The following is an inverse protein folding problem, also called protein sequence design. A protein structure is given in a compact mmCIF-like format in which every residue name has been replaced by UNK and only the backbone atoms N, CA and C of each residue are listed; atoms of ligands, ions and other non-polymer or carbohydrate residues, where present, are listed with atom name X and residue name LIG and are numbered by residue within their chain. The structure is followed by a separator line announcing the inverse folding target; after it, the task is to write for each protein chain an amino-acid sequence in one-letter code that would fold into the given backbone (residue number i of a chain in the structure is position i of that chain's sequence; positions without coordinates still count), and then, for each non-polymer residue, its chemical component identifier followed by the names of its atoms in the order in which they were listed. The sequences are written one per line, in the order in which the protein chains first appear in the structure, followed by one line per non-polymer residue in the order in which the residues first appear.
data_IF_689232724856
#
_entry.id   IF_689232724856
#
_cell.length_a   1.000
_cell.length_b   1.000
_cell.length_c   1.000
_cell.angle_alpha   90.00
_cell.angle_beta   90.00
_cell.angle_gamma   90.00
#
_symmetry.space_group_name_H-M   'P 1'
#
loop_
_entity.id
_entity.type
_entity.pdbx_description
1 polymer ?
#
# COMPACT_ATOMS: atom_id res chain seq x y z
N UNK A 1 -1.98 12.52 -8.94
CA UNK A 1 -0.79 11.37 -7.34
C UNK A 1 0.56 12.79 -7.12
N UNK A 2 0.98 12.69 -6.39
CA UNK A 2 1.59 13.49 -6.41
C UNK A 2 3.58 13.35 -6.86
N UNK A 3 3.55 11.89 -6.54
CA UNK A 3 4.28 11.33 -7.07
C UNK A 3 5.29 11.08 -8.53
N UNK A 4 3.96 10.97 -9.13
CA UNK A 4 4.09 10.82 -10.74
C UNK A 4 4.90 11.75 -11.42
N UNK A 5 4.99 13.07 -11.19
CA UNK A 5 6.62 14.05 -12.17
C UNK A 5 7.53 13.21 -11.20
N UNK A 6 8.26 12.59 -10.15
CA UNK A 6 9.26 12.31 -9.63
C UNK A 6 9.56 10.86 -10.07
N UNK A 7 8.68 10.04 -10.60
CA UNK A 7 8.46 8.74 -10.99
C UNK A 7 9.07 8.97 -12.74
N UNK A 8 8.48 9.78 -13.49
CA UNK A 8 8.65 9.91 -14.71
C UNK A 8 10.11 10.74 -14.75
N UNK A 9 10.61 11.52 -14.16
CA UNK A 9 12.09 12.37 -13.28
C UNK A 9 12.81 10.96 -14.02
N UNK A 10 12.51 9.90 -12.93
CA UNK A 10 13.21 8.56 -12.66
C UNK A 10 14.08 7.88 -13.94
N UNK A 11 12.91 8.01 -14.35
CA UNK A 11 12.58 7.07 -15.68
C UNK A 11 13.31 7.46 -16.69
N UNK A 12 13.22 9.03 -16.80
CA UNK A 12 13.79 9.50 -18.07
C UNK A 12 15.24 9.44 -17.58
N UNK A 13 15.88 10.23 -16.47
CA UNK A 13 17.15 9.88 -15.96
C UNK A 13 17.89 8.74 -16.25
N UNK A 14 17.11 7.64 -15.73
CA UNK A 14 17.57 6.60 -16.30
C UNK A 14 18.00 5.91 -17.58
N UNK A 15 16.85 6.62 -18.29
CA UNK A 15 16.66 6.09 -20.40
C UNK A 15 17.96 7.06 -20.39
N UNK A 16 18.19 8.48 -20.36
CA UNK A 16 19.14 8.62 -20.57
C UNK A 16 20.64 8.77 -20.09
N UNK A 17 20.35 7.78 -19.17
CA UNK A 17 22.22 6.58 -18.40
C UNK A 17 22.07 5.69 -19.06
N UNK A 18 21.59 5.01 -20.29
CA UNK A 18 21.21 3.95 -20.98
C UNK A 18 20.85 2.80 -20.39
N UNK A 19 20.01 3.24 -19.06
CA UNK A 19 19.34 1.49 -18.52
C UNK A 19 18.29 1.53 -19.32
N UNK A 20 18.18 0.30 -19.11
CA UNK A 20 17.13 -0.39 -20.07
C UNK A 20 15.67 -0.44 -19.15
N UNK A 21 14.27 0.14 -19.69
CA UNK A 21 13.32 0.42 -18.78
C UNK A 21 12.93 -1.45 -18.05
N UNK A 22 13.35 -2.02 -18.38
CA UNK A 22 13.09 -2.86 -17.39
C UNK A 22 14.10 -3.04 -15.81
N UNK A 23 15.38 -2.49 -15.88
CA UNK A 23 15.68 -1.74 -14.77
C UNK A 23 15.71 -1.14 -14.24
N UNK A 24 14.44 0.04 -14.51
CA UNK A 24 13.63 0.87 -14.19
C UNK A 24 12.87 0.83 -13.34
N UNK A 25 12.73 -0.28 -12.29
CA UNK A 25 11.55 -0.60 -11.29
C UNK A 25 11.47 0.45 -10.43
N UNK A 26 9.48 0.02 -9.82
CA UNK A 26 9.36 1.13 -9.30
C UNK A 26 8.49 0.51 -7.79
N UNK A 27 9.05 0.57 -6.64
CA UNK A 27 8.20 0.16 -5.43
C UNK A 27 7.19 1.26 -4.78
N UNK A 28 6.12 0.52 -4.22
CA UNK A 28 5.25 0.88 -3.56
C UNK A 28 5.46 0.67 -1.94
N UNK A 29 5.89 1.43 -1.29
CA UNK A 29 5.76 1.13 -0.03
C UNK A 29 4.19 2.00 0.90
N UNK A 30 3.36 1.39 1.72
CA UNK A 30 2.03 2.14 2.07
C UNK A 30 2.09 1.54 3.24
N UNK A 31 1.59 2.40 4.24
CA UNK A 31 0.51 1.66 5.38
C UNK A 31 -0.77 0.91 4.97
N UNK A 32 -0.86 -0.20 5.46
CA UNK A 32 -1.83 -0.97 4.82
C UNK A 32 -2.33 -2.28 5.84
N UNK A 33 -3.49 -2.24 5.72
CA UNK A 33 -4.41 -3.47 6.78
C UNK A 33 -5.74 -4.10 5.80
N UNK A 34 -6.13 -5.22 6.37
CA UNK A 34 -6.84 -6.71 5.50
C UNK A 34 -7.91 -6.73 6.94
N UNK A 35 -9.24 -6.77 6.42
CA UNK A 35 -10.00 -7.54 7.17
C UNK A 35 -10.71 -7.77 6.13
N UNK A 36 -12.19 -8.40 6.43
CA UNK A 36 -13.32 -9.77 5.80
C UNK A 36 -13.96 -8.42 5.67
N UNK A 37 -14.15 -7.15 6.17
CA UNK A 37 -15.14 -6.45 5.40
C UNK A 37 -14.01 -4.47 5.34
N UNK A 38 -14.19 -3.54 4.55
CA UNK A 38 -13.41 -2.69 4.19
C UNK A 38 -13.44 -1.87 6.09
N UNK A 39 -14.85 -1.38 6.63
CA UNK A 39 -15.36 -1.20 7.91
C UNK A 39 -14.58 -1.87 9.02
N UNK A 40 -15.01 -3.16 8.77
CA UNK A 40 -14.05 -3.38 9.89
C UNK A 40 -12.34 -3.36 9.81
N UNK A 41 -11.96 -3.37 8.67
CA UNK A 41 -10.33 -2.99 8.75
C UNK A 41 -9.83 -1.60 9.09
N UNK A 42 -11.02 -0.73 9.32
CA UNK A 42 -10.64 0.93 9.56
C UNK A 42 -11.19 0.97 11.04
N UNK A 43 -11.94 -0.37 12.06
CA UNK A 43 -12.09 0.26 12.84
C UNK A 43 -10.97 -0.49 14.07
N UNK A 44 -10.51 -1.99 13.18
CA UNK A 44 -9.48 -2.30 14.00
C UNK A 44 -8.02 -1.86 13.64
N UNK A 45 -7.74 -1.36 12.58
CA UNK A 45 -6.48 -0.50 12.39
C UNK A 45 -6.30 1.35 12.88
N UNK A 46 -7.28 1.98 13.02
CA UNK A 46 -7.82 3.10 13.35
C UNK A 46 -7.45 3.69 14.68
N UNK A 47 -7.29 3.21 15.53
CA UNK A 47 -6.78 3.10 17.42
C UNK A 47 -5.03 3.31 17.14
N UNK A 48 -4.34 1.53 16.27
CA UNK A 48 -3.27 2.08 17.00
C UNK A 48 -2.39 2.89 15.36
N UNK A 49 -3.24 3.00 14.31
CA UNK A 49 -2.98 4.46 13.45
C UNK A 49 -2.61 5.32 14.12
N UNK A 50 -3.66 5.81 14.79
CA UNK A 50 -3.49 7.26 15.43
C UNK A 50 -2.94 7.77 16.64
N UNK A 51 -2.57 6.50 17.53
CA UNK A 51 -1.82 7.02 18.49
C UNK A 51 -0.46 6.56 17.82
N UNK A 52 0.26 6.21 16.69
CA UNK A 52 1.51 5.85 16.22
C UNK A 52 1.89 6.64 15.53
N UNK A 53 1.32 7.64 14.82
CA UNK A 53 1.50 8.84 13.71
C UNK A 53 1.52 10.08 14.69
N UNK A 54 0.03 9.95 15.74
CA UNK A 54 0.50 11.01 16.68
C UNK A 54 1.60 11.20 17.27
N UNK A 55 1.96 10.17 18.02
CA UNK A 55 3.37 9.92 18.74
C UNK A 55 4.70 10.90 17.53
N UNK A 56 4.41 9.96 16.24
CA UNK A 56 5.33 10.63 15.29
C UNK A 56 5.21 11.91 15.19
N UNK A 57 4.37 12.19 14.93
CA UNK A 57 3.69 13.96 14.81
C UNK A 57 4.39 14.78 15.75
N UNK A 58 4.67 14.68 17.47
CA UNK A 58 4.82 15.39 17.74
C UNK A 58 6.42 15.70 17.95
N UNK A 59 7.13 14.29 17.67
CA UNK A 59 8.49 15.02 17.12
C UNK A 59 9.00 15.95 15.63
N UNK A 60 8.10 15.83 14.60
CA UNK A 60 8.28 16.56 13.20
C UNK A 60 7.04 17.58 13.25
N UNK A 61 6.70 17.89 14.03
CA UNK A 61 5.81 19.48 14.87
C UNK A 61 4.26 19.18 13.68
N UNK A 62 3.76 17.54 13.40
CA UNK A 62 2.30 17.13 12.73
C UNK A 62 1.40 17.64 13.69
N UNK A 63 0.11 17.77 13.46
CA UNK A 63 -0.68 17.93 13.53
C UNK A 63 -1.45 16.45 14.30
N UNK A 64 -1.74 16.21 15.51
CA UNK A 64 -2.48 14.57 16.06
C UNK A 64 -3.38 14.39 14.70
N UNK A 65 -3.17 13.04 14.15
CA UNK A 65 -3.84 12.28 13.40
C UNK A 65 -5.30 12.23 13.84
N UNK A 66 -6.38 12.60 12.82
CA UNK A 66 -7.61 12.53 13.00
C UNK A 66 -8.27 11.52 12.27
N UNK A 67 -9.75 10.81 12.84
CA UNK A 67 -10.46 10.04 12.23
C UNK A 67 -11.00 10.68 10.18
N UNK A 68 -11.07 11.72 10.77
CA UNK A 68 -11.42 12.29 9.32
C UNK A 68 -10.26 12.40 8.09
N UNK A 69 -9.19 12.41 8.65
CA UNK A 69 -7.69 12.24 7.61
C UNK A 69 -7.42 11.01 7.51
N UNK A 70 -7.87 10.09 8.29
CA UNK A 70 -7.38 8.74 8.04
C UNK A 70 -8.83 8.13 7.13
N UNK A 71 -9.75 8.68 7.20
CA UNK A 71 -10.83 7.99 6.27
C UNK A 71 -10.42 8.62 5.04
N UNK A 72 -10.16 9.67 4.64
CA UNK A 72 -9.81 10.53 3.27
C UNK A 72 -8.39 9.77 2.74
N UNK A 73 -7.42 9.68 3.27
CA UNK A 73 -6.42 8.82 3.23
C UNK A 73 -6.61 7.34 2.43
N UNK A 74 -7.87 6.66 3.14
CA UNK A 74 -8.29 5.32 2.90
C UNK A 74 -9.27 5.07 1.44
N UNK A 75 -9.40 6.33 1.00
CA UNK A 75 -10.48 6.81 -0.07
C UNK A 75 -9.77 6.15 -1.44
N UNK A 76 -10.68 6.04 -2.15
CA UNK A 76 -9.89 5.59 -3.44
C UNK A 76 -8.74 5.69 -4.13
N UNK A 77 -8.20 6.65 -3.66
CA UNK A 77 -7.57 7.62 -4.53
C UNK A 77 -6.34 8.04 -3.16
N UNK A 78 -6.55 7.49 -2.20
CA UNK A 78 -5.53 8.30 -1.05
C UNK A 78 -4.57 6.97 -0.53
N UNK A 79 -3.77 7.54 0.06
CA UNK A 79 -2.12 6.80 -0.15
C UNK A 79 -2.34 5.52 1.36
N UNK A 80 -3.10 5.45 1.61
CA UNK A 80 -3.62 3.78 2.86
C UNK A 80 -3.84 2.86 2.18
N UNK A 81 -3.47 1.72 2.14
CA UNK A 81 -4.23 0.28 1.36
C UNK A 81 -4.55 -0.32 2.83
N UNK A 82 -5.98 0.03 2.93
CA UNK A 82 -6.86 -0.14 3.82
C UNK A 82 -8.47 -0.98 3.56
N UNK A 83 -8.74 -1.94 3.92
CA UNK A 83 -10.16 -2.45 3.37
C UNK A 83 -10.15 -4.02 3.32
N UNK A 84 -11.26 -4.20 2.61
CA UNK A 84 -11.42 -5.40 2.03
C UNK A 84 -10.31 -5.79 1.28
N UNK A 85 -10.01 -7.28 0.65
CA UNK A 85 -9.34 -7.75 -0.54
C UNK A 85 -9.72 -7.33 -1.75
N UNK A 86 -10.68 -6.55 -1.98
CA UNK A 86 -11.48 -6.51 -3.96
C UNK A 86 -10.95 -4.67 -3.51
N UNK A 87 -11.21 -3.87 -2.43
CA UNK A 87 -11.03 -2.91 -2.46
C UNK A 87 -9.27 -2.30 -2.38
N UNK A 88 -8.68 -3.49 -1.73
CA UNK A 88 -6.99 -2.89 -1.70
C UNK A 88 -6.64 -3.57 -2.79
N UNK A 89 -7.15 -4.20 -3.88
CA UNK A 89 -6.55 -4.91 -4.93
C UNK A 89 -7.14 -3.91 -6.13
N UNK A 90 -8.39 -3.13 -5.66
CA UNK A 90 -8.35 -2.15 -6.75
C UNK A 90 -7.19 -0.66 -6.41
N UNK A 91 -7.27 -0.53 -5.52
CA UNK A 91 -6.41 0.33 -4.87
C UNK A 91 -5.05 0.07 -5.57
N UNK A 92 -4.43 -1.08 -5.55
CA UNK A 92 -3.38 -1.97 -6.27
C UNK A 92 -3.09 -0.92 -7.77
N UNK A 93 -4.06 -1.78 -7.90
CA UNK A 93 -3.97 -1.73 -9.45
C UNK A 93 -4.06 -0.32 -10.13
N UNK A 94 -5.27 0.68 -9.46
CA UNK A 94 -5.19 2.36 -9.67
C UNK A 94 -3.71 2.68 -9.55
N UNK A 95 -2.87 2.53 -8.56
CA UNK A 95 -1.77 3.06 -8.48
C UNK A 95 -0.46 2.55 -9.23
N UNK A 96 -0.74 1.09 -9.90
CA UNK A 96 -0.08 0.54 -10.97
C UNK A 96 -0.20 1.13 -12.53
N UNK A 97 -1.46 1.75 -12.26
CA UNK A 97 -1.85 2.26 -13.93
C UNK A 97 -1.03 3.77 -13.66
N UNK A 98 -1.43 4.73 -12.50
CA UNK A 98 -1.49 6.05 -12.55
C UNK A 98 0.29 5.99 -12.55
N UNK A 99 0.73 5.48 -12.00
CA UNK A 99 2.88 5.28 -11.76
C UNK A 99 3.19 4.48 -13.23
N UNK A 100 2.35 4.15 -13.83
CA UNK A 100 2.77 3.24 -14.81
C UNK A 100 3.54 2.24 -15.01
N UNK A 101 3.04 1.63 -14.22
CA UNK A 101 3.74 0.01 -13.46
C UNK A 101 4.91 -0.14 -12.22
N UNK A 102 4.22 -0.55 -11.75
CA UNK A 102 4.96 -0.90 -10.11
C UNK A 102 5.42 -2.56 -10.03
N UNK A 103 6.75 -2.85 -9.47
CA UNK A 103 7.07 -4.04 -9.54
C UNK A 103 6.92 -4.82 -7.89
N UNK A 104 6.71 -4.08 -6.99
CA UNK A 104 6.42 -4.68 -5.83
C UNK A 104 5.79 -3.65 -4.62
N UNK A 105 4.68 -4.15 -4.07
CA UNK A 105 3.94 -3.18 -3.14
C UNK A 105 4.57 -3.41 -1.69
N UNK A 106 5.18 -3.14 -0.71
CA UNK A 106 5.04 -3.37 0.53
C UNK A 106 3.76 -2.53 1.69
N UNK A 107 3.98 -3.44 2.44
CA UNK A 107 2.26 -2.79 3.48
C UNK A 107 3.66 -3.12 4.55
N UNK A 108 3.25 -1.88 5.14
CA UNK A 108 3.32 -1.24 6.47
C UNK A 108 2.23 -1.73 7.61
N UNK A 109 2.12 -2.57 8.12
CA UNK A 109 0.84 -3.30 8.64
C UNK A 109 1.17 -2.92 10.45
N UNK A 110 2.64 -2.69 10.89
CA UNK A 110 2.68 -2.79 12.29
C UNK A 110 2.10 -1.35 12.93
N UNK A 111 1.64 -1.19 13.41
CA UNK A 111 1.24 -0.38 14.79
C UNK A 111 0.70 -0.53 15.71
N UNK A 112 0.88 0.17 16.86
CA UNK A 112 1.44 -0.39 18.39
C UNK A 112 0.03 -1.15 19.21
N UNK A 113 -0.82 -1.08 18.98
CA UNK A 113 -2.10 -1.63 19.54
C UNK A 113 -2.71 -2.51 18.57
N UNK A 114 -2.54 -2.83 17.56
CA UNK A 114 -2.84 -4.37 16.65
C UNK A 114 -2.01 -5.63 17.38
N UNK A 115 -3.78 -6.53 17.66
CA UNK A 115 -3.48 -7.62 17.83
C UNK A 115 -2.72 -8.58 17.11
N UNK A 116 -1.77 -9.51 17.85
CA UNK A 116 -0.87 -10.41 16.58
C UNK A 116 -1.45 -11.03 15.90
N UNK A 117 -2.91 -11.86 16.16
CA UNK A 117 -3.71 -12.92 15.68
C UNK A 117 -4.29 -11.96 14.00
N UNK A 118 -4.76 -10.38 14.24
CA UNK A 118 -5.33 -9.74 13.27
C UNK A 118 -4.56 -9.30 12.68
N UNK A 119 -2.90 -8.99 12.99
CA UNK A 119 -1.94 -8.86 12.06
C UNK A 119 -1.71 -10.34 10.88
N UNK A 120 -1.90 -11.66 11.54
CA UNK A 120 -1.94 -12.84 10.80
C UNK A 120 -2.96 -13.30 10.06
N UNK A 121 -4.25 -12.99 10.21
CA UNK A 121 -5.27 -12.84 9.55
C UNK A 121 -4.73 -11.86 8.20
N UNK A 122 -4.51 -10.48 8.41
CA UNK A 122 -4.50 -9.84 7.43
C UNK A 122 -3.24 -9.68 6.52
N UNK A 123 -2.15 -10.56 6.89
CA UNK A 123 -0.97 -11.05 6.03
C UNK A 123 -1.98 -12.39 5.14
N UNK A 124 -2.75 -13.32 5.61
CA UNK A 124 -3.17 -14.22 5.12
C UNK A 124 -4.28 -13.93 3.75
N UNK A 125 -5.11 -12.66 4.11
CA UNK A 125 -6.27 -12.39 3.03
C UNK A 125 -5.26 -11.49 2.20
N UNK A 126 -3.92 -10.95 2.67
CA UNK A 126 -3.22 -9.96 1.52
C UNK A 126 -2.55 -11.01 0.47
N UNK A 127 -2.32 -12.30 1.04
CA UNK A 127 -1.37 -13.19 0.15
C UNK A 127 -2.39 -14.50 -0.51
N UNK A 128 -3.44 -14.61 0.07
CA UNK A 128 -4.34 -15.75 -0.17
C UNK A 128 -5.41 -15.00 -1.66
N UNK A 129 -6.16 -13.74 -1.30
CA UNK A 129 -7.40 -13.23 -1.71
C UNK A 129 -6.90 -11.89 -2.59
N UNK A 130 -5.52 -10.82 -2.12
CA UNK A 130 -5.26 -9.42 -2.75
C UNK A 130 -4.41 -9.67 -3.53
N UNK A 131 -3.64 -10.86 -3.52
CA UNK A 131 -2.60 -10.61 -4.20
C UNK A 131 -2.30 -11.70 -5.81
N UNK A 132 -3.54 -12.69 -5.65
CA UNK A 132 -4.11 -13.57 -6.78
C UNK A 132 -4.86 -12.68 -7.33
N UNK A 133 -5.67 -11.81 -6.81
CA UNK A 133 -6.95 -10.67 -7.72
C UNK A 133 -5.82 -9.68 -8.71
N UNK A 134 -4.59 -9.11 -8.30
CA UNK A 134 -3.70 -8.53 -8.50
C UNK A 134 -2.75 -8.96 -9.97
N UNK A 135 -2.37 -10.38 -9.75
CA UNK A 135 -1.65 -10.72 -10.63
C UNK A 135 -2.91 -11.35 -11.67
N UNK A 136 -3.75 -11.43 -11.43
CA UNK A 136 -4.77 -12.27 -12.51
C UNK A 136 -4.85 -11.17 -13.58
N UNK A 137 -5.08 -9.81 -12.63
CA UNK A 137 -5.61 -8.81 -13.76
C UNK A 137 -4.23 -7.98 -14.59
N UNK A 138 -3.11 -8.03 -13.84
CA UNK A 138 -1.96 -7.72 -14.53
C UNK A 138 -1.45 -9.25 -15.56
N UNK A 139 -2.12 -10.17 -15.48
CA UNK A 139 -1.42 -11.12 -16.12
C UNK A 139 0.09 -11.60 -16.09
N UNK A 140 0.27 -11.55 -14.73
CA UNK A 140 1.77 -11.91 -13.68
C UNK A 140 1.51 -13.12 -13.40
N UNK A 141 2.31 -14.52 -14.00
CA UNK A 141 2.26 -15.30 -13.64
C UNK A 141 3.60 -15.27 -12.53
N UNK A 142 3.22 -16.24 -11.51
CA UNK A 142 3.76 -16.51 -10.43
C UNK A 142 5.36 -17.17 -11.09
N UNK A 143 6.50 -16.87 -10.90
CA UNK A 143 7.59 -17.28 -11.00
C UNK A 143 7.66 -18.72 -9.70
N UNK A 144 8.28 -19.92 -10.02
CA UNK A 144 7.94 -20.57 -9.02
C UNK A 144 8.98 -20.45 -7.68
N UNK A 145 8.59 -21.09 -6.79
CA UNK A 145 9.39 -20.81 -5.37
C UNK A 145 10.71 -21.09 -5.66
N UNK A 146 12.08 -20.55 -5.07
CA UNK A 146 13.14 -20.41 -5.53
C UNK A 146 13.48 -21.48 -4.27
N UNK A 147 13.68 -23.21 -4.65
CA UNK A 147 13.86 -23.82 -3.76
C UNK A 147 15.34 -23.55 -2.87
#
# INVERSE_FOLDING_TARGET
MFLTPLIDLYREAGRRAGHSPERLTVGLHSVGFLADTTDEAAEIFYPGYAYTFTEIGKERGWPAATRAQFDALRGPTGALLIGDAKTVAKKILYVNEVLGGISRVTFQMGVSTLPHQQMLNAIEILGTAVAPIVRNELGVTLCAPIE
#
